data_IF_033798941397
#
_entry.id   IF_033798941397
#
_cell.length_a   1.000
_cell.length_b   1.000
_cell.length_c   1.000
_cell.angle_alpha   90.00
_cell.angle_beta   90.00
_cell.angle_gamma   90.00
#
_symmetry.space_group_name_H-M   'P 1'
#
loop_
_entity.id
_entity.type
_entity.pdbx_description
1 polymer ?
#
# COMPACT_ATOMS: atom_id res chain seq x y z
N UNK A 1 44.86 -33.99 46.39
CA UNK A 1 43.20 -34.03 45.67
C UNK A 1 43.07 -32.33 46.26
N UNK A 2 43.33 -31.68 45.75
CA UNK A 2 42.02 -30.08 46.23
C UNK A 2 41.35 -29.82 44.89
N UNK A 3 40.14 -29.16 44.83
CA UNK A 3 39.12 -29.36 43.64
C UNK A 3 39.53 -27.25 43.94
N UNK A 4 39.70 -27.13 42.31
CA UNK A 4 39.64 -25.64 41.83
C UNK A 4 38.23 -25.78 41.09
N UNK A 5 37.41 -25.10 41.97
CA UNK A 5 36.25 -24.68 41.35
C UNK A 5 36.07 -23.50 40.57
N UNK A 6 36.04 -23.96 39.25
CA UNK A 6 35.89 -22.65 38.16
C UNK A 6 34.44 -21.93 37.69
N UNK A 7 34.01 -20.52 38.47
CA UNK A 7 32.90 -20.16 38.89
C UNK A 7 33.18 -19.44 36.78
N UNK A 8 32.11 -20.53 36.16
CA UNK A 8 31.59 -19.58 34.67
C UNK A 8 30.91 -18.63 34.75
N UNK A 9 31.33 -17.21 34.59
CA UNK A 9 30.42 -16.54 34.48
C UNK A 9 29.81 -16.24 33.10
N UNK A 10 28.35 -16.15 33.68
CA UNK A 10 27.33 -15.92 32.60
C UNK A 10 27.70 -14.72 32.30
N UNK A 11 26.76 -14.49 30.40
CA UNK A 11 26.81 -12.94 30.03
C UNK A 11 25.73 -12.50 30.25
N UNK A 12 25.83 -11.80 30.83
CA UNK A 12 24.62 -10.20 30.81
C UNK A 12 24.52 -10.26 29.92
N UNK A 13 23.35 -10.51 29.59
CA UNK A 13 22.40 -9.75 28.25
C UNK A 13 21.84 -8.45 28.25
N UNK A 14 22.44 -7.33 27.53
CA UNK A 14 22.06 -5.74 27.47
C UNK A 14 20.44 -5.72 27.74
N UNK A 15 19.85 -4.73 28.97
CA UNK A 15 18.85 -4.53 28.94
C UNK A 15 18.11 -3.59 28.16
N UNK A 16 18.68 -2.86 27.09
CA UNK A 16 17.86 -1.83 26.27
C UNK A 16 17.39 -2.33 25.36
N UNK A 17 18.02 -3.03 24.38
CA UNK A 17 17.54 -3.44 23.43
C UNK A 17 16.10 -4.16 23.46
N UNK A 18 15.48 -4.82 24.45
CA UNK A 18 14.05 -5.23 24.35
C UNK A 18 13.15 -4.53 25.14
N UNK A 19 13.60 -3.16 25.56
CA UNK A 19 12.09 -2.79 25.70
C UNK A 19 12.01 -1.14 24.77
N UNK A 20 12.72 -1.11 23.99
CA UNK A 20 12.75 -0.14 23.06
C UNK A 20 11.10 -0.74 21.91
N UNK A 21 12.12 -2.30 21.65
CA UNK A 21 10.89 -2.92 20.60
C UNK A 21 9.69 -3.05 21.22
N UNK A 22 8.80 -3.41 22.51
CA UNK A 22 7.80 -3.31 23.25
C UNK A 22 6.99 -1.98 22.78
N UNK A 23 7.84 -0.66 23.12
CA UNK A 23 7.48 0.10 22.95
C UNK A 23 6.88 0.75 21.43
N UNK A 24 7.90 0.48 20.96
CA UNK A 24 7.51 0.54 18.86
C UNK A 24 6.51 -0.31 18.86
N UNK A 25 6.51 -1.21 19.46
CA UNK A 25 4.74 -2.31 19.24
C UNK A 25 3.57 -1.75 19.38
N UNK A 26 3.76 -1.07 21.08
CA UNK A 26 2.70 -0.47 21.50
C UNK A 26 1.97 0.86 20.43
N UNK A 27 2.89 1.65 20.10
CA UNK A 27 3.24 2.76 19.43
C UNK A 27 2.22 2.46 18.43
N UNK A 28 2.74 1.27 17.37
CA UNK A 28 2.36 0.83 16.11
C UNK A 28 0.68 0.42 16.33
N UNK A 29 0.39 -0.13 17.70
CA UNK A 29 -1.16 -0.98 17.84
C UNK A 29 -1.89 0.26 18.14
N UNK A 30 -1.45 1.13 19.09
CA UNK A 30 -2.12 2.32 19.54
C UNK A 30 -2.70 3.02 18.22
N UNK A 31 -1.39 3.43 17.09
CA UNK A 31 -1.76 4.06 15.77
C UNK A 31 -3.04 3.64 15.06
N UNK A 32 -2.82 1.92 14.38
CA UNK A 32 -3.50 1.48 14.15
C UNK A 32 -4.58 1.28 14.79
N UNK A 33 -5.02 1.58 16.00
CA UNK A 33 -6.10 1.89 16.61
C UNK A 33 -7.29 2.55 16.48
N UNK A 34 -6.15 3.98 15.72
CA UNK A 34 -6.95 5.56 15.34
C UNK A 34 -7.30 5.01 14.28
N UNK A 35 -6.67 4.74 13.23
CA UNK A 35 -7.40 4.79 12.34
C UNK A 35 -8.27 3.63 11.65
N UNK A 36 -8.21 2.37 12.60
CA UNK A 36 -8.99 1.45 12.56
C UNK A 36 -10.56 1.91 13.09
N UNK A 37 -10.36 2.69 14.28
CA UNK A 37 -11.92 3.44 14.89
C UNK A 37 -12.17 4.73 14.03
N UNK A 38 -11.95 5.04 13.36
CA UNK A 38 -12.07 6.61 12.41
C UNK A 38 -13.24 5.71 11.36
N UNK A 39 -12.59 4.59 10.20
CA UNK A 39 -13.28 3.53 9.27
C UNK A 39 -14.49 2.87 9.99
N UNK A 40 -14.21 2.19 11.01
CA UNK A 40 -15.70 1.49 11.86
C UNK A 40 -16.64 2.72 12.29
N UNK A 41 -16.35 3.88 12.65
CA UNK A 41 -17.18 4.47 13.09
C UNK A 41 -17.94 4.83 12.11
N UNK A 42 -17.44 5.66 10.73
CA UNK A 42 -17.87 5.89 9.69
C UNK A 42 -19.19 4.74 8.91
N UNK A 43 -18.33 3.52 8.71
CA UNK A 43 -19.18 2.46 8.00
C UNK A 43 -20.49 1.65 9.74
N UNK A 44 -20.66 2.03 10.77
CA UNK A 44 -21.75 1.86 11.62
C UNK A 44 -22.46 3.22 11.33
N UNK A 45 -22.14 4.40 11.56
CA UNK A 45 -22.93 5.80 10.83
C UNK A 45 -23.54 5.28 9.64
N UNK A 46 -23.25 4.63 8.40
CA UNK A 46 -23.72 4.51 7.44
C UNK A 46 -24.63 3.45 7.46
N UNK A 47 -24.12 2.46 7.73
CA UNK A 47 -25.46 1.18 8.90
C UNK A 47 -26.34 1.77 9.19
N UNK A 48 -26.21 2.39 10.20
CA UNK A 48 -27.53 3.03 11.22
C UNK A 48 -28.20 4.10 10.18
N UNK A 49 -27.93 5.32 9.99
CA UNK A 49 -28.60 6.29 9.01
C UNK A 49 -28.64 5.87 7.58
N UNK A 50 -28.11 5.50 6.46
CA UNK A 50 -28.27 5.66 5.53
C UNK A 50 -27.57 6.91 4.52
N UNK A 51 -27.71 7.82 5.26
CA UNK A 51 -27.61 9.17 4.36
C UNK A 51 -25.93 9.37 4.71
N UNK A 52 -25.52 9.28 3.05
CA UNK A 52 -24.12 9.41 3.07
C UNK A 52 -23.38 10.65 2.82
N UNK A 53 -24.17 11.66 2.36
CA UNK A 53 -23.82 13.12 2.64
C UNK A 53 -24.06 13.96 3.72
N UNK A 54 -24.48 13.50 4.59
CA UNK A 54 -25.07 13.98 5.78
C UNK A 54 -23.83 13.64 6.87
N UNK A 55 -23.44 12.04 6.77
CA UNK A 55 -22.26 11.57 7.53
C UNK A 55 -21.12 12.07 7.19
N UNK A 56 -20.89 12.22 5.61
CA UNK A 56 -19.31 12.96 5.50
C UNK A 56 -19.23 14.12 5.59
N UNK A 57 -20.36 14.69 5.72
CA UNK A 57 -20.51 16.46 5.76
C UNK A 57 -19.88 16.42 7.75
N UNK A 58 -21.06 15.65 8.30
CA UNK A 58 -20.47 15.44 9.68
C UNK A 58 -19.05 15.55 9.96
N UNK A 59 -18.56 14.02 9.10
CA UNK A 59 -17.11 14.17 9.87
C UNK A 59 -15.99 14.81 9.05
N UNK A 60 -16.38 15.25 7.84
CA UNK A 60 -15.36 16.80 7.53
C UNK A 60 -15.68 17.72 8.17
N UNK A 61 -16.25 18.33 9.44
CA UNK A 61 -16.77 19.05 10.68
C UNK A 61 -15.86 18.73 12.02
N UNK A 62 -15.45 17.24 12.04
CA UNK A 62 -14.80 16.30 13.23
C UNK A 62 -13.39 16.77 13.25
N UNK A 63 -12.74 18.45 12.80
CA UNK A 63 -11.76 18.61 12.99
C UNK A 63 -10.33 17.72 13.29
N UNK A 64 -11.02 17.64 15.04
CA UNK A 64 -10.50 16.96 16.34
C UNK A 64 -10.14 15.03 15.39
N UNK A 65 -10.70 14.56 15.22
CA UNK A 65 -10.87 13.63 14.59
C UNK A 65 -10.13 13.29 13.28
N UNK A 66 -10.25 14.60 12.35
CA UNK A 66 -9.48 14.19 11.23
C UNK A 66 -8.15 14.14 11.37
N UNK A 67 -7.62 15.82 12.60
CA UNK A 67 -5.88 15.55 12.67
C UNK A 67 -5.62 14.34 13.19
N UNK A 68 -6.01 13.90 14.82
CA UNK A 68 -5.59 12.36 15.14
C UNK A 68 -5.65 11.44 14.45
N UNK A 69 -6.52 11.14 12.92
CA UNK A 69 -6.21 10.24 12.13
C UNK A 69 -5.15 10.84 10.77
N UNK A 70 -4.66 11.94 10.71
CA UNK A 70 -3.31 12.42 9.70
C UNK A 70 -2.39 12.21 10.19
N UNK A 71 -2.29 12.25 11.40
CA UNK A 71 -0.92 12.09 12.91
C UNK A 71 -0.82 10.56 12.92
N UNK A 72 -2.04 9.96 12.94
CA UNK A 72 -1.70 8.51 13.07
C UNK A 72 -1.39 7.90 11.90
N UNK A 73 -2.18 8.12 11.25
CA UNK A 73 -1.51 7.99 9.34
C UNK A 73 -0.23 8.12 9.00
N UNK A 74 0.50 9.39 8.96
CA UNK A 74 1.65 10.41 9.05
C UNK A 74 3.08 9.63 9.86
N UNK A 75 2.60 9.39 11.72
CA UNK A 75 3.47 8.08 12.28
C UNK A 75 3.27 6.83 11.95
N UNK A 76 2.40 6.36 11.38
CA UNK A 76 2.45 4.64 10.54
C UNK A 76 3.21 4.61 9.54
N UNK A 77 3.29 5.34 9.02
CA UNK A 77 3.76 5.48 7.42
C UNK A 77 5.64 5.48 7.41
N UNK A 78 5.70 7.12 8.54
CA UNK A 78 6.86 7.54 8.78
C UNK A 78 7.99 6.14 9.50
N UNK A 79 7.31 6.01 10.65
CA UNK A 79 7.78 5.20 11.35
C UNK A 79 7.94 3.61 11.48
N UNK A 80 7.34 3.28 10.88
CA UNK A 80 6.52 1.56 10.76
C UNK A 80 6.14 0.96 9.88
N UNK A 81 5.76 1.80 8.47
CA UNK A 81 5.65 0.98 7.21
C UNK A 81 7.03 0.48 6.24
N UNK A 82 8.21 1.73 6.50
CA UNK A 82 9.64 1.25 5.92
C UNK A 82 10.23 0.35 6.23
N UNK A 83 10.54 0.51 7.98
CA UNK A 83 11.08 -0.41 8.92
C UNK A 83 11.33 -1.68 8.87
N UNK A 84 10.47 -2.74 7.51
CA UNK A 84 10.46 -4.22 7.82
C UNK A 84 10.82 -4.86 6.39
N UNK A 85 11.32 -4.22 5.37
CA UNK A 85 11.38 -4.72 4.12
C UNK A 85 13.12 -4.44 3.71
N UNK A 86 13.82 -5.72 4.16
CA UNK A 86 15.09 -5.87 3.40
C UNK A 86 15.03 -5.95 2.07
N UNK A 87 14.51 -4.47 1.28
CA UNK A 87 14.78 -4.52 0.15
C UNK A 87 13.66 -3.47 0.00
N UNK A 88 13.57 -2.74 -1.46
CA UNK A 88 12.45 -1.97 -2.09
C UNK A 88 11.39 -1.79 -1.58
N UNK A 89 10.69 -0.54 -1.13
CA UNK A 89 9.51 -0.17 -0.18
C UNK A 89 8.48 0.01 -1.32
N UNK A 90 7.16 -0.67 -0.42
CA UNK A 90 5.63 -1.09 -1.49
C UNK A 90 5.44 0.03 -2.33
N UNK A 91 5.89 1.65 -2.27
CA UNK A 91 5.57 2.30 -2.94
C UNK A 91 7.14 2.04 -4.26
N UNK A 92 8.23 2.04 -4.17
CA UNK A 92 8.88 2.06 -4.97
C UNK A 92 8.62 0.48 -5.91
N UNK A 93 8.41 -0.95 -5.14
CA UNK A 93 7.69 -1.87 -5.96
C UNK A 93 6.66 -1.93 -6.66
N UNK A 94 6.06 -0.91 -6.17
CA UNK A 94 4.51 -0.41 -6.75
C UNK A 94 4.96 0.20 -8.29
N UNK A 95 5.62 1.35 -8.04
CA UNK A 95 6.49 1.91 -9.46
C UNK A 95 7.10 0.55 -10.37
N UNK A 96 7.85 0.08 -9.78
CA UNK A 96 8.99 -0.81 -10.56
C UNK A 96 7.91 -2.09 -11.31
N UNK A 97 7.10 -2.09 -10.55
CA UNK A 97 5.26 -3.60 -11.09
C UNK A 97 4.93 -2.00 -12.32
N UNK A 98 4.60 -0.82 -11.97
CA UNK A 98 3.88 0.07 -13.18
C UNK A 98 4.98 -0.01 -14.15
N UNK A 99 6.09 0.40 -13.91
CA UNK A 99 7.12 0.66 -14.81
C UNK A 99 7.34 -0.93 -15.81
N UNK A 100 7.11 -2.02 -15.55
CA UNK A 100 7.65 -2.78 -16.05
C UNK A 100 6.18 -3.20 -17.23
N UNK A 101 4.68 -3.40 -16.43
CA UNK A 101 3.53 -3.47 -17.14
C UNK A 101 3.36 -2.47 -18.56
N UNK A 102 3.32 -1.24 -18.05
CA UNK A 102 3.12 0.00 -19.48
C UNK A 102 3.95 0.18 -20.06
N UNK A 103 5.15 0.29 -19.40
CA UNK A 103 6.22 0.86 -20.47
C UNK A 103 7.07 -0.08 -21.22
N UNK A 104 7.35 -1.62 -20.07
CA UNK A 104 8.72 -2.35 -20.80
C UNK A 104 8.27 -3.35 -21.05
N UNK A 105 7.05 -2.99 -21.82
CA UNK A 105 6.65 -4.09 -22.41
C UNK A 105 5.74 -5.78 -22.12
N UNK A 106 5.22 -5.31 -20.25
CA UNK A 106 4.96 -6.38 -19.73
C UNK A 106 3.68 -6.67 -20.27
N UNK A 107 2.63 -5.35 -20.41
CA UNK A 107 1.27 -5.75 -21.41
C UNK A 107 1.10 -6.45 -22.47
N UNK A 108 2.26 -5.96 -23.21
CA UNK A 108 2.52 -6.77 -24.71
C UNK A 108 2.66 -8.19 -24.28
N UNK A 109 3.33 -8.39 -23.45
CA UNK A 109 3.57 -10.04 -23.16
C UNK A 109 2.24 -10.75 -22.62
N UNK A 110 1.27 -9.77 -21.81
CA UNK A 110 0.25 -10.36 -21.31
C UNK A 110 -0.77 -10.68 -22.73
N UNK A 111 -1.00 -9.87 -23.24
CA UNK A 111 -2.09 -9.89 -24.58
C UNK A 111 -1.55 -11.01 -25.51
N UNK A 112 -0.32 -11.25 -25.90
CA UNK A 112 0.54 -12.25 -26.31
C UNK A 112 -0.06 -13.85 -25.84
N UNK A 113 0.28 -13.65 -24.58
CA UNK A 113 0.24 -15.14 -23.69
C UNK A 113 -1.47 -15.42 -23.56
N UNK A 114 -2.32 -14.57 -23.46
CA UNK A 114 -3.89 -14.44 -23.67
C UNK A 114 -4.76 -14.76 -25.32
N UNK A 115 -3.81 -14.21 -26.25
CA UNK A 115 -3.80 -14.82 -27.33
C UNK A 115 -3.23 -16.31 -28.12
N UNK A 116 -2.34 -16.57 -27.02
CA UNK A 116 -1.81 -18.01 -27.08
C UNK A 116 -2.92 -18.76 -27.05
N UNK A 117 -3.22 -18.87 -25.48
CA UNK A 117 -4.18 -19.10 -24.77
C UNK A 117 -5.63 -19.41 -25.12
N UNK A 118 -6.00 -18.41 -26.39
CA UNK A 118 -7.56 -18.55 -26.82
C UNK A 118 -7.05 -19.43 -28.36
N UNK A 119 -5.99 -19.25 -28.93
CA UNK A 119 -6.12 -20.43 -30.04
C UNK A 119 -5.57 -21.92 -29.69
N UNK A 120 -5.00 -22.26 -28.39
CA UNK A 120 -4.96 -23.20 -27.65
C UNK A 120 -6.40 -23.82 -27.68
N UNK A 121 -7.16 -23.49 -27.28
CA UNK A 121 -8.47 -23.88 -26.61
C UNK A 121 -9.44 -23.35 -27.75
N UNK A 122 -9.36 -23.07 -28.55
CA UNK A 122 -9.74 -23.13 -30.13
C UNK A 122 -9.69 -24.47 -30.69
N UNK A 123 -8.44 -24.84 -30.59
CA UNK A 123 -7.86 -25.82 -31.17
C UNK A 123 -8.57 -27.24 -30.32
N UNK A 124 -9.02 -27.42 -29.20
CA UNK A 124 -9.20 -28.44 -28.83
C UNK A 124 -10.87 -28.29 -28.89
N UNK A 125 -11.80 -27.45 -29.13
CA UNK A 125 -12.72 -27.28 -29.05
C UNK A 125 -13.24 -27.19 -30.13
N UNK A 126 -12.32 -27.10 -31.68
CA UNK A 126 -13.00 -27.44 -33.15
C UNK A 126 -13.52 -26.72 -33.83
N UNK A 127 -13.74 -25.19 -32.94
CA UNK A 127 -14.28 -23.97 -33.21
C UNK A 127 -12.74 -23.03 -33.94
N UNK A 128 -13.23 -22.09 -35.32
CA UNK A 128 -12.20 -20.65 -35.67
C UNK A 128 -12.31 -20.16 -34.60
N UNK A 129 -11.49 -19.74 -34.35
CA UNK A 129 -10.97 -18.69 -33.41
C UNK A 129 -11.47 -17.38 -33.95
N UNK A 130 -12.20 -16.73 -33.80
CA UNK A 130 -12.80 -15.44 -33.76
C UNK A 130 -11.83 -14.60 -33.46
N UNK A 131 -10.33 -14.02 -34.53
CA UNK A 131 -9.54 -13.17 -33.96
C UNK A 131 -9.55 -12.18 -33.80
N UNK A 132 -9.74 -11.86 -32.04
CA UNK A 132 -9.49 -10.70 -31.40
C UNK A 132 -8.92 -9.45 -31.71
N UNK A 133 -9.31 -8.82 -32.74
CA UNK A 133 -9.08 -7.40 -32.94
C UNK A 133 -7.94 -6.74 -31.95
N UNK A 134 -6.98 -6.87 -31.61
CA UNK A 134 -5.93 -6.52 -30.65
C UNK A 134 -4.77 -5.45 -31.70
N UNK A 135 -6.08 -4.76 -32.26
CA UNK A 135 -5.16 -3.40 -32.16
C UNK A 135 -4.82 -2.36 -31.35
N UNK A 136 -3.46 -3.16 -31.29
CA UNK A 136 -2.18 -2.55 -30.00
C UNK A 136 -3.35 -1.16 -29.64
N UNK A 137 -3.54 -1.25 -28.67
CA UNK A 137 -3.67 0.50 -28.07
C UNK A 137 -2.95 0.78 -28.43
N UNK A 138 -2.81 2.20 -28.82
CA UNK A 138 -1.66 3.42 -29.44
C UNK A 138 -1.35 3.93 -28.24
N UNK A 139 -1.40 3.35 -27.06
CA UNK A 139 -0.60 3.91 -25.77
C UNK A 139 0.73 4.30 -26.16
N UNK A 140 1.32 5.38 -26.82
CA UNK A 140 2.55 5.75 -27.03
C UNK A 140 2.91 6.32 -25.49
N UNK A 141 3.13 5.13 -24.90
CA UNK A 141 3.50 5.91 -23.50
C UNK A 141 4.57 6.33 -23.32
N UNK A 142 5.66 6.23 -24.79
CA UNK A 142 6.75 6.86 -24.39
C UNK A 142 6.80 8.45 -24.44
N UNK A 143 6.06 8.96 -24.13
CA UNK A 143 6.26 10.47 -23.38
C UNK A 143 4.89 10.71 -22.40
N UNK A 144 3.95 9.93 -22.37
CA UNK A 144 2.53 10.19 -21.89
C UNK A 144 3.08 9.56 -20.19
N UNK A 145 2.41 10.86 -19.27
CA UNK A 145 2.89 10.07 -17.80
C UNK A 145 1.38 9.06 -17.42
N UNK A 146 1.51 7.98 -16.44
CA UNK A 146 0.68 7.07 -15.88
C UNK A 146 -0.46 7.87 -15.21
N UNK A 147 -1.30 7.83 -15.37
CA UNK A 147 -3.06 7.99 -14.69
C UNK A 147 -2.95 7.45 -13.32
N UNK A 148 -2.43 7.70 -11.92
CA UNK A 148 -2.36 7.14 -10.99
C UNK A 148 -3.13 7.75 -9.96
N UNK A 149 -4.59 7.14 -9.50
CA UNK A 149 -5.73 7.08 -8.59
C UNK A 149 -5.30 6.83 -7.28
N UNK A 150 -4.10 7.60 -6.33
CA UNK A 150 -3.38 6.50 -5.06
C UNK A 150 -4.67 6.72 -4.39
N UNK A 151 -5.40 5.83 -3.55
CA UNK A 151 -6.46 5.59 -2.33
C UNK A 151 -5.85 5.43 -1.20
N UNK A 152 -6.05 5.90 0.01
CA UNK A 152 -5.80 5.67 1.18
C UNK A 152 -4.40 6.49 1.44
N UNK A 153 -4.05 7.32 0.09
CA UNK A 153 -3.13 8.03 -0.14
C UNK A 153 -2.03 8.99 1.33
N UNK A 154 -2.77 9.13 2.09
CA UNK A 154 -2.33 10.11 3.60
C UNK A 154 -1.30 10.97 3.05
N UNK A 155 -0.25 11.05 2.71
CA UNK A 155 0.78 11.81 1.64
C UNK A 155 1.20 12.12 0.47
N UNK A 156 0.44 11.44 -0.29
CA UNK A 156 0.62 11.61 -1.67
C UNK A 156 2.09 10.73 -2.20
N UNK A 157 2.49 9.67 -1.51
CA UNK A 157 3.95 9.37 -1.72
C UNK A 157 4.37 9.13 -3.14
N UNK A 158 3.48 8.60 -3.81
CA UNK A 158 3.63 8.87 -5.52
C UNK A 158 4.11 10.29 -6.16
N UNK A 159 3.06 11.09 -5.71
CA UNK A 159 3.87 12.61 -6.20
C UNK A 159 5.21 12.95 -6.77
N UNK A 160 6.51 12.37 -5.58
CA UNK A 160 7.76 12.50 -6.24
C UNK A 160 7.74 12.13 -7.05
N UNK A 161 7.37 11.03 -8.40
CA UNK A 161 7.93 10.21 -9.53
C UNK A 161 7.52 10.75 -10.71
N UNK A 162 8.17 11.15 -11.63
CA UNK A 162 7.80 11.98 -12.84
C UNK A 162 6.94 11.34 -13.48
N UNK A 163 6.55 9.53 -13.75
CA UNK A 163 6.39 9.05 -14.43
C UNK A 163 4.85 8.73 -14.53
N UNK A 164 4.59 9.13 -13.13
CA UNK A 164 2.97 9.65 -12.57
C UNK A 164 2.26 11.16 -12.97
N UNK A 165 0.90 11.03 -13.26
CA UNK A 165 -0.04 11.58 -13.39
C UNK A 165 -0.50 11.82 -11.50
N UNK A 166 -0.36 11.72 -10.55
CA UNK A 166 -1.01 11.20 -9.58
C UNK A 166 -2.11 12.39 -9.22
N UNK A 167 -3.01 11.66 -8.68
CA UNK A 167 -4.53 12.49 -7.29
C UNK A 167 -4.44 11.44 -6.24
N UNK A 168 -3.43 11.33 -5.48
CA UNK A 168 -4.17 10.99 -4.20
C UNK A 168 -5.30 11.36 -3.92
N UNK A 169 -6.06 10.48 -2.96
CA UNK A 169 -7.65 10.50 -2.16
C UNK A 169 -7.13 9.54 -0.55
N UNK A 170 -7.71 10.51 0.23
CA UNK A 170 -8.03 9.90 1.61
C UNK A 170 -8.94 10.64 2.46
N UNK A 171 -9.18 10.28 3.59
CA UNK A 171 -9.93 10.82 4.30
C UNK A 171 -10.30 12.01 4.79
N UNK A 172 -8.38 12.13 4.65
CA UNK A 172 -8.05 14.07 5.31
C UNK A 172 -7.01 13.40 4.70
N UNK A 173 -6.00 14.34 4.16
CA UNK A 173 -4.68 14.37 3.87
C UNK A 173 -3.26 14.59 5.33
N UNK A 174 -2.35 14.05 5.28
CA UNK A 174 -1.66 14.02 6.29
C UNK A 174 -0.93 15.15 6.25
N UNK A 175 -1.29 15.95 5.59
CA UNK A 175 -0.03 17.01 4.82
C UNK A 175 -0.72 18.51 4.19
N UNK A 176 -0.22 19.24 4.80
CA UNK A 176 -1.06 20.41 4.01
C UNK A 176 -0.59 20.59 2.47
#
# INVERSE_FOLDING_TARGET
MEHQSSVSAEPESEPGVRTDALCERDEQEKLSGVVKRVHRKLRRKYIEVGDFDKIWREHCEDEQTLNEYAVAMKSLADNHWGKKCDGEGRIEWCRSVCQEYFMDGGMKKMLEKDAKAVKHAAADTGQTPLSPDFSQPSFNFQNDKLHLLDVGSCFNPFLRFDEFLTVGIDIVPAVE
#
